data_IF_127253646332
#
_entry.id   IF_127253646332
#
_cell.length_a   1.000
_cell.length_b   1.000
_cell.length_c   1.000
_cell.angle_alpha   90.00
_cell.angle_beta   90.00
_cell.angle_gamma   90.00
#
_symmetry.space_group_name_H-M   'P 1'
#
loop_
_entity.id
_entity.type
_entity.pdbx_description
1 polymer ?
#
# COMPACT_ATOMS: atom_id res chain seq x y z
N UNK A 1 25.17 12.05 61.33
CA UNK A 1 24.03 12.61 62.92
C UNK A 1 23.08 11.73 61.69
N UNK A 2 22.84 10.33 61.72
CA UNK A 2 21.64 9.77 63.01
C UNK A 2 20.77 10.63 63.73
N UNK A 3 19.28 9.43 63.42
CA UNK A 3 18.46 9.11 64.30
C UNK A 3 16.95 10.30 63.05
N UNK A 4 15.99 9.45 63.80
CA UNK A 4 15.28 8.31 64.10
C UNK A 4 13.89 7.91 63.38
N UNK A 5 13.40 7.04 62.95
CA UNK A 5 12.13 6.41 63.38
C UNK A 5 11.02 7.28 64.54
N UNK A 6 9.71 7.14 64.35
CA UNK A 6 8.96 6.34 65.14
C UNK A 6 7.28 6.64 64.03
N UNK A 7 6.84 5.16 64.21
CA UNK A 7 5.51 4.21 64.11
C UNK A 7 4.21 5.02 65.12
N UNK A 8 3.13 4.39 64.36
CA UNK A 8 2.23 4.07 64.97
C UNK A 8 1.09 5.04 65.25
N UNK A 9 -0.46 4.90 64.93
CA UNK A 9 -1.45 4.55 65.20
C UNK A 9 -2.43 3.29 64.38
N UNK A 10 -3.00 2.78 64.68
CA UNK A 10 -4.26 2.28 64.13
C UNK A 10 -5.69 2.55 64.36
N UNK A 11 -6.90 2.68 63.86
CA UNK A 11 -7.97 3.02 64.32
C UNK A 11 -8.85 1.68 63.19
N UNK A 12 -9.39 0.99 64.21
CA UNK A 12 -10.79 0.13 63.72
C UNK A 12 -11.83 0.61 63.71
N UNK A 13 -12.31 0.80 63.06
CA UNK A 13 -13.89 1.41 62.78
C UNK A 13 -14.59 -0.28 61.91
N UNK A 14 -15.67 -0.66 62.43
CA UNK A 14 -16.04 -1.94 61.76
C UNK A 14 -17.28 -1.24 61.10
N UNK A 15 -17.93 -1.92 60.49
CA UNK A 15 -19.11 -1.94 60.02
C UNK A 15 -19.37 -1.61 58.22
N UNK A 16 -20.63 -2.82 57.72
CA UNK A 16 -21.64 -2.68 57.07
C UNK A 16 -21.50 -3.25 55.35
N UNK A 17 -21.61 -4.23 55.03
CA UNK A 17 -22.17 -4.10 53.51
C UNK A 17 -21.74 -3.49 52.55
N UNK A 18 -20.82 -4.12 51.71
CA UNK A 18 -20.67 -3.91 50.27
C UNK A 18 -20.85 -4.77 49.56
N UNK A 19 -22.13 -4.89 48.22
CA UNK A 19 -22.17 -6.00 47.37
C UNK A 19 -20.51 -5.65 46.86
N UNK A 20 -19.87 -6.68 46.83
CA UNK A 20 -19.08 -6.84 45.63
C UNK A 20 -19.35 -6.51 44.26
N UNK A 21 -19.76 -6.06 43.27
CA UNK A 21 -19.75 -6.15 42.10
C UNK A 21 -18.59 -6.55 41.22
N UNK A 22 -18.68 -7.47 41.00
CA UNK A 22 -17.64 -8.04 40.09
C UNK A 22 -18.01 -7.67 38.70
N UNK A 23 -16.87 -6.47 38.50
CA UNK A 23 -16.74 -6.05 36.66
C UNK A 23 -15.56 -7.48 36.24
N UNK A 24 -16.20 -8.61 36.10
CA UNK A 24 -15.87 -8.80 35.14
C UNK A 24 -15.41 -8.37 34.04
N UNK A 25 -14.32 -8.00 34.06
CA UNK A 25 -13.47 -7.58 32.29
C UNK A 25 -13.53 -8.72 31.70
N UNK A 26 -14.83 -8.77 30.62
CA UNK A 26 -14.53 -9.53 29.45
C UNK A 26 -13.94 -8.87 28.22
N UNK A 27 -12.69 -9.73 28.50
CA UNK A 27 -11.72 -9.59 27.39
C UNK A 27 -12.68 -10.52 26.31
N UNK A 28 -13.14 -9.42 25.08
CA UNK A 28 -13.31 -10.11 24.39
C UNK A 28 -12.47 -10.39 23.37
N UNK A 29 -11.92 -11.48 23.78
CA UNK A 29 -10.59 -12.03 22.31
C UNK A 29 -11.25 -12.29 21.22
N UNK A 30 -11.38 -10.70 20.50
CA UNK A 30 -11.76 -10.84 19.17
C UNK A 30 -11.04 -12.28 18.69
N UNK A 31 -11.77 -13.14 18.26
CA UNK A 31 -11.02 -14.14 17.47
C UNK A 31 -10.45 -13.70 16.14
N UNK A 32 -9.29 -14.11 15.92
CA UNK A 32 -8.64 -13.20 14.81
C UNK A 32 -9.88 -14.03 13.30
N UNK A 33 -10.01 -12.32 12.77
CA UNK A 33 -11.07 -13.21 11.66
C UNK A 33 -10.65 -13.64 10.59
N UNK A 34 -9.52 -14.06 10.35
CA UNK A 34 -9.23 -15.09 9.37
C UNK A 34 -7.93 -15.61 10.24
N UNK A 35 -8.29 -17.11 10.05
CA UNK A 35 -7.22 -18.16 10.63
C UNK A 35 -6.42 -19.00 9.48
N UNK A 36 -6.39 -17.73 8.21
CA UNK A 36 -5.56 -19.10 7.23
C UNK A 36 -4.19 -18.34 7.10
N UNK A 37 -3.74 -18.76 6.14
CA UNK A 37 -2.57 -18.34 5.41
C UNK A 37 -2.31 -18.45 3.74
N UNK A 38 -1.64 -17.46 3.48
CA UNK A 38 -1.02 -17.30 1.90
C UNK A 38 0.52 -18.09 2.31
N UNK A 39 0.50 -19.20 1.13
CA UNK A 39 1.84 -19.36 1.10
C UNK A 39 2.53 -18.93 -0.41
N UNK A 40 3.55 -18.29 -0.06
CA UNK A 40 3.92 -17.34 -1.44
C UNK A 40 5.17 -17.53 -1.57
N UNK A 41 5.83 -17.47 -3.02
CA UNK A 41 7.47 -17.37 -3.25
C UNK A 41 7.72 -15.83 -3.92
N UNK A 42 7.80 -14.61 -2.81
CA UNK A 42 8.34 -13.92 -3.33
C UNK A 42 9.49 -13.67 -4.23
N UNK A 43 9.55 -13.02 -5.33
CA UNK A 43 10.61 -12.40 -6.07
C UNK A 43 11.30 -11.35 -5.84
N UNK A 44 12.98 -11.85 -6.03
CA UNK A 44 13.84 -10.90 -5.13
C UNK A 44 14.91 -10.42 -6.12
N UNK A 45 15.67 -9.21 -6.57
CA UNK A 45 16.98 -9.32 -7.71
C UNK A 45 18.04 -9.47 -6.57
N UNK A 46 18.86 -10.23 -6.80
CA UNK A 46 20.17 -10.56 -5.66
C UNK A 46 21.74 -9.85 -6.62
N UNK A 47 22.10 -8.59 -5.91
CA UNK A 47 23.20 -8.30 -6.39
C UNK A 47 24.46 -9.37 -6.23
N UNK A 48 24.53 -9.78 -5.27
CA UNK A 48 25.72 -10.77 -4.79
C UNK A 48 25.75 -12.01 -6.01
N UNK A 49 26.78 -12.47 -6.20
CA UNK A 49 26.93 -13.61 -6.98
C UNK A 49 27.09 -14.44 -6.24
N UNK A 50 27.23 -15.69 -6.68
CA UNK A 50 27.35 -17.02 -5.91
C UNK A 50 28.89 -16.98 -5.63
N UNK A 51 29.50 -18.01 -4.73
CA UNK A 51 30.88 -18.44 -4.30
C UNK A 51 31.28 -18.92 -5.83
N UNK A 52 32.84 -18.16 -6.14
CA UNK A 52 33.54 -18.49 -7.10
C UNK A 52 33.38 -18.04 -8.21
N UNK A 53 31.73 -17.46 -8.55
CA UNK A 53 31.71 -16.60 -9.79
C UNK A 53 32.47 -15.05 -9.06
N UNK A 54 32.67 -14.57 -10.78
CA UNK A 54 33.37 -12.56 -10.83
C UNK A 54 32.28 -12.30 -10.42
N UNK A 55 32.67 -11.26 -9.52
CA UNK A 55 32.01 -9.61 -9.47
C UNK A 55 31.24 -9.10 -10.57
N UNK A 56 30.49 -9.70 -11.66
CA UNK A 56 29.85 -8.25 -12.36
C UNK A 56 28.15 -8.63 -12.67
N UNK A 57 27.97 -7.65 -13.49
CA UNK A 57 26.47 -7.64 -13.40
C UNK A 57 25.82 -8.88 -14.44
N UNK A 58 26.15 -9.45 -14.63
CA UNK A 58 25.84 -11.04 -15.86
C UNK A 58 25.70 -11.87 -14.91
N UNK A 59 26.50 -12.09 -13.76
CA UNK A 59 26.30 -12.84 -12.63
C UNK A 59 25.51 -12.64 -11.86
N UNK A 60 24.73 -11.51 -11.71
CA UNK A 60 23.55 -11.16 -10.43
C UNK A 60 21.94 -11.81 -11.45
N UNK A 61 21.51 -11.88 -10.44
CA UNK A 61 19.94 -12.52 -10.78
C UNK A 61 18.79 -12.80 -9.93
N UNK A 62 17.59 -12.72 -10.20
CA UNK A 62 16.52 -13.21 -9.32
C UNK A 62 16.93 -14.01 -8.28
N UNK A 63 16.47 -14.10 -7.38
CA UNK A 63 16.28 -15.22 -6.59
C UNK A 63 14.57 -15.18 -6.15
N UNK A 64 14.26 -16.41 -4.94
CA UNK A 64 12.91 -16.53 -4.64
C UNK A 64 12.90 -16.97 -3.06
N UNK A 65 12.00 -16.38 -1.86
CA UNK A 65 11.96 -16.47 -0.87
C UNK A 65 10.62 -17.62 -1.01
N UNK A 66 10.32 -18.47 0.52
CA UNK A 66 9.17 -19.25 0.47
C UNK A 66 8.53 -18.92 2.18
N UNK A 67 7.47 -18.19 1.99
CA UNK A 67 6.84 -17.46 2.91
C UNK A 67 5.27 -17.84 2.97
N UNK A 68 5.29 -18.66 4.12
CA UNK A 68 3.61 -18.95 4.97
C UNK A 68 3.45 -17.57 5.68
N UNK A 69 2.47 -16.49 5.10
CA UNK A 69 2.04 -15.43 5.76
C UNK A 69 0.56 -15.85 6.13
N UNK A 70 0.25 -15.32 7.89
CA UNK A 70 -0.95 -14.99 8.21
C UNK A 70 -1.77 -14.42 7.75
N UNK A 71 -3.07 -14.49 7.26
CA UNK A 71 -4.29 -13.73 6.65
C UNK A 71 -4.49 -12.51 7.20
N UNK A 72 -4.61 -12.64 8.64
CA UNK A 72 -4.56 -11.71 9.00
C UNK A 72 -3.73 -10.39 9.38
N UNK A 73 -2.28 -10.91 8.72
CA UNK A 73 -1.33 -9.54 8.86
C UNK A 73 -1.54 -9.36 7.13
N UNK A 74 -2.16 -9.94 6.53
CA UNK A 74 -2.43 -9.22 4.68
C UNK A 74 -3.35 -8.31 4.42
N UNK A 75 -3.00 -6.93 3.70
CA UNK A 75 -3.91 -6.74 2.53
C UNK A 75 -3.55 -6.72 1.20
N UNK A 76 -4.56 -6.33 0.45
CA UNK A 76 -3.95 -6.23 -1.19
C UNK A 76 -4.66 -4.79 -1.14
N UNK A 77 -3.52 -3.46 -1.59
CA UNK A 77 -3.75 -2.71 -1.69
C UNK A 77 -3.72 -2.37 -3.09
N UNK A 78 -4.98 -1.29 -3.61
CA UNK A 78 -5.33 -1.30 -5.13
C UNK A 78 -4.64 0.36 -5.54
N UNK A 79 -3.72 0.30 -5.95
CA UNK A 79 -3.45 1.79 -6.48
C UNK A 79 -4.07 2.35 -7.60
N UNK A 80 -4.91 3.70 -7.30
CA UNK A 80 -5.20 4.04 -9.07
C UNK A 80 -5.39 3.02 -10.25
N UNK A 81 -6.51 1.90 -9.53
CA UNK A 81 -7.33 1.54 -10.74
C UNK A 81 -8.30 2.18 -11.20
N UNK A 82 -8.05 2.97 -11.99
CA UNK A 82 -8.94 4.06 -12.92
C UNK A 82 -9.72 2.94 -13.76
N UNK A 83 -11.01 3.87 -13.92
CA UNK A 83 -11.91 3.65 -15.33
C UNK A 83 -11.43 3.82 -16.64
N UNK A 84 -10.74 4.63 -16.78
CA UNK A 84 -10.11 5.47 -18.08
C UNK A 84 -8.79 5.92 -17.87
N UNK A 85 -8.25 5.72 -19.49
CA UNK A 85 -7.30 6.93 -19.65
C UNK A 85 -6.92 7.33 -20.50
N UNK A 86 -6.16 8.73 -20.73
CA UNK A 86 -6.73 9.66 -22.09
C UNK A 86 -5.08 9.02 -22.85
N UNK A 87 -4.46 8.20 -22.88
CA UNK A 87 -3.88 7.49 -24.44
C UNK A 87 -4.41 6.14 -23.88
N UNK A 88 -4.56 5.49 -25.11
CA UNK A 88 -5.20 4.00 -25.46
C UNK A 88 -4.84 3.10 -24.72
N UNK A 89 -3.41 2.59 -25.36
CA UNK A 89 -2.73 1.43 -24.91
C UNK A 89 -2.19 1.56 -23.42
N UNK A 90 -2.21 2.31 -22.24
CA UNK A 90 -2.57 1.88 -21.13
C UNK A 90 -3.51 1.91 -20.67
N UNK A 91 -4.98 2.28 -21.48
CA UNK A 91 -6.27 1.62 -21.26
C UNK A 91 -6.60 0.48 -21.61
N UNK A 92 -6.53 -0.10 -22.48
CA UNK A 92 -6.27 -1.71 -23.05
C UNK A 92 -5.48 -2.42 -22.19
N UNK A 93 -4.20 -1.90 -22.16
CA UNK A 93 -3.36 -2.74 -20.53
C UNK A 93 -4.41 -3.14 -19.66
N UNK A 94 -4.82 -1.99 -19.06
CA UNK A 94 -5.28 -1.73 -17.61
C UNK A 94 -6.78 -2.94 -17.56
N UNK A 95 -7.10 -2.33 -18.77
CA UNK A 95 -8.64 -3.56 -19.27
C UNK A 95 -8.42 -4.82 -19.02
N UNK A 96 -7.27 -5.21 -19.76
CA UNK A 96 -6.98 -6.72 -19.76
C UNK A 96 -6.52 -7.19 -18.50
N UNK A 97 -5.69 -6.22 -17.86
CA UNK A 97 -5.33 -6.86 -16.31
C UNK A 97 -6.15 -6.86 -15.52
N UNK A 98 -7.44 -6.19 -15.27
CA UNK A 98 -8.37 -5.81 -14.67
C UNK A 98 -9.28 -7.31 -14.87
N UNK A 99 -9.69 -7.49 -16.24
CA UNK A 99 -10.30 -8.82 -16.09
C UNK A 99 -9.73 -9.94 -15.83
N UNK A 100 -8.19 -9.98 -16.62
CA UNK A 100 -7.75 -11.39 -16.58
C UNK A 100 -6.99 -11.68 -15.26
N UNK A 101 -6.44 -10.92 -14.08
CA UNK A 101 -5.65 -11.03 -13.10
C UNK A 101 -6.56 -10.65 -11.89
N UNK A 102 -6.55 -9.25 -11.96
CA UNK A 102 -7.26 -8.41 -10.24
C UNK A 102 -8.91 -8.56 -10.32
N UNK A 103 -9.59 -9.10 -10.63
CA UNK A 103 -10.44 -9.57 -10.48
C UNK A 103 -10.56 -11.08 -9.72
N UNK A 104 -10.25 -12.08 -10.25
CA UNK A 104 -9.69 -13.47 -9.86
C UNK A 104 -9.12 -12.68 -8.96
N UNK A 105 -8.01 -12.36 -8.68
CA UNK A 105 -7.19 -12.31 -7.59
C UNK A 105 -8.06 -11.62 -6.16
N UNK A 106 -8.98 -10.12 -6.41
CA UNK A 106 -10.02 -9.72 -5.50
C UNK A 106 -11.27 -10.73 -5.05
N UNK A 107 -11.68 -11.58 -5.90
CA UNK A 107 -12.73 -12.73 -5.66
C UNK A 107 -11.99 -13.54 -4.75
N UNK A 108 -10.79 -13.85 -4.67
CA UNK A 108 -10.37 -14.77 -4.13
C UNK A 108 -9.96 -14.37 -2.68
N UNK A 109 -9.20 -13.02 -2.96
CA UNK A 109 -9.50 -11.96 -1.03
C UNK A 109 -10.56 -12.42 -0.22
N UNK A 110 -11.73 -11.75 -1.37
CA UNK A 110 -13.02 -11.23 -0.58
C UNK A 110 -13.21 -12.81 -0.19
N UNK A 111 -12.90 -14.04 -0.90
CA UNK A 111 -13.35 -15.25 -0.10
C UNK A 111 -12.80 -15.80 1.09
N UNK A 112 -11.54 -15.33 0.83
CA UNK A 112 -10.46 -15.43 2.07
C UNK A 112 -10.74 -14.29 3.43
N UNK A 113 -11.54 -13.56 2.99
CA UNK A 113 -11.61 -12.01 4.06
C UNK A 113 -10.37 -11.64 3.77
N UNK A 114 -9.32 -11.85 3.43
CA UNK A 114 -8.18 -10.82 3.31
C UNK A 114 -8.38 -9.26 3.04
N UNK A 115 -8.03 -8.20 4.09
CA UNK A 115 -8.45 -6.89 3.92
C UNK A 115 -8.21 -6.24 2.38
N UNK A 116 -8.89 -5.66 1.66
CA UNK A 116 -8.43 -4.93 0.52
C UNK A 116 -9.05 -3.40 0.67
N UNK A 117 -8.02 -2.73 0.00
CA UNK A 117 -7.68 -1.14 0.73
C UNK A 117 -7.63 -0.54 -0.73
N UNK A 118 -8.79 0.46 -1.37
CA UNK A 118 -8.36 0.92 -2.54
C UNK A 118 -7.94 2.66 -2.04
N UNK A 119 -6.99 2.72 -3.02
CA UNK A 119 -5.76 3.69 -2.48
C UNK A 119 -6.15 4.22 -4.19
N UNK A 120 -7.25 5.15 -4.26
CA UNK A 120 -7.50 5.54 -5.84
C UNK A 120 -6.67 7.29 -5.59
N UNK A 121 -6.70 7.83 -6.61
CA UNK A 121 -6.02 9.52 -6.60
C UNK A 121 -6.65 9.85 -5.61
N UNK A 122 -5.91 10.98 -5.01
CA UNK A 122 -6.82 11.91 -3.38
C UNK A 122 -8.03 12.49 -3.90
N UNK A 123 -8.00 13.07 -5.27
CA UNK A 123 -9.21 14.10 -5.15
C UNK A 123 -10.92 12.56 -5.64
N UNK A 124 -10.21 11.47 -6.22
CA UNK A 124 -11.29 10.82 -6.16
C UNK A 124 -11.24 9.54 -4.89
N UNK A 125 -10.67 9.18 -4.18
CA UNK A 125 -10.58 8.60 -2.70
C UNK A 125 -11.52 9.49 -2.15
N UNK A 126 -11.28 11.32 -1.93
CA UNK A 126 -12.15 11.69 -0.88
C UNK A 126 -13.69 12.05 -0.92
N UNK A 127 -14.21 12.18 -1.98
CA UNK A 127 -15.43 11.99 -2.94
C UNK A 127 -16.19 10.51 -2.47
N UNK A 128 -15.24 9.35 -2.40
CA UNK A 128 -15.67 8.07 -2.17
C UNK A 128 -16.37 7.82 -1.14
N UNK A 129 -17.61 6.92 -1.15
CA UNK A 129 -18.63 6.58 0.02
C UNK A 129 -18.15 5.87 0.98
N UNK A 130 -16.97 5.18 0.57
CA UNK A 130 -16.46 4.37 1.76
C UNK A 130 -14.81 5.08 2.03
N UNK A 131 -14.99 6.07 1.56
CA UNK A 131 -13.52 6.88 2.37
C UNK A 131 -13.36 6.83 3.66
N UNK A 132 -12.56 6.84 4.49
CA UNK A 132 -12.32 6.94 5.77
C UNK A 132 -11.69 7.96 5.89
N UNK A 133 -11.95 9.24 6.59
CA UNK A 133 -11.79 10.52 7.12
C UNK A 133 -11.55 10.33 8.41
N UNK A 134 -9.99 10.01 8.65
CA UNK A 134 -8.96 10.09 9.68
C UNK A 134 -7.79 11.54 9.36
N UNK A 135 -7.99 11.89 10.35
CA UNK A 135 -7.13 13.23 10.62
C UNK A 135 -6.11 12.96 9.82
N UNK A 136 -5.43 13.68 8.88
CA UNK A 136 -4.57 13.46 8.25
C UNK A 136 -3.52 14.04 9.75
N UNK A 137 -2.60 13.41 9.97
CA UNK A 137 -1.37 13.56 10.72
C UNK A 137 -1.08 15.13 10.74
N UNK A 138 -0.38 15.92 11.14
CA UNK A 138 0.24 17.09 11.01
C UNK A 138 0.93 16.88 10.44
N UNK A 139 0.81 17.43 9.21
CA UNK A 139 1.99 17.59 8.10
C UNK A 139 3.05 18.53 8.60
N UNK A 140 4.36 18.09 9.05
CA UNK A 140 5.41 18.98 9.44
C UNK A 140 5.27 20.30 8.90
N UNK A 141 5.54 21.00 9.42
CA UNK A 141 5.48 22.96 8.76
C UNK A 141 6.79 22.53 7.38
N UNK A 142 6.53 22.44 6.26
CA UNK A 142 7.20 22.29 5.21
C UNK A 142 7.78 23.48 5.52
N UNK A 143 9.20 23.44 5.19
CA UNK A 143 10.39 24.45 5.32
C UNK A 143 9.94 25.52 4.19
N UNK A 144 10.42 26.47 4.48
CA UNK A 144 10.00 27.29 3.11
C UNK A 144 10.79 27.24 2.31
N UNK A 145 11.72 26.57 1.81
CA UNK A 145 12.81 26.40 1.09
C UNK A 145 12.30 25.17 0.18
N UNK A 146 12.29 25.34 -0.99
CA UNK A 146 12.50 26.30 -2.13
C UNK A 146 11.56 27.58 -2.24
N UNK A 147 11.94 28.40 -2.27
CA UNK A 147 10.69 29.55 -2.36
C UNK A 147 9.23 29.04 -3.35
N UNK A 148 8.35 29.78 -2.86
CA UNK A 148 7.20 29.01 -3.62
C UNK A 148 7.08 29.46 -5.08
N UNK A 149 7.69 30.56 -5.50
CA UNK A 149 7.80 31.26 -7.24
C UNK A 149 8.61 30.12 -7.76
N UNK A 150 10.01 29.77 -6.81
CA UNK A 150 10.16 28.78 -7.64
C UNK A 150 9.76 27.38 -7.81
N UNK A 151 9.56 26.71 -6.93
CA UNK A 151 8.74 25.08 -6.69
C UNK A 151 7.39 25.82 -8.03
N UNK A 152 7.07 26.64 -8.00
CA UNK A 152 5.65 27.05 -9.37
C UNK A 152 6.45 27.32 -10.44
N UNK A 153 7.73 27.63 -10.57
CA UNK A 153 8.02 27.95 -12.01
C UNK A 153 7.12 29.50 -12.32
N UNK A 154 7.23 30.35 -11.33
CA UNK A 154 6.70 31.51 -11.56
C UNK A 154 7.24 32.77 -11.12
N UNK A 155 6.94 33.69 -12.46
CA UNK A 155 7.75 35.24 -11.99
C UNK A 155 8.89 35.06 -13.01
N UNK A 156 10.22 35.55 -12.08
CA UNK A 156 11.38 35.33 -12.80
C UNK A 156 11.83 33.85 -12.87
N UNK A 157 10.95 32.75 -11.95
CA UNK A 157 11.58 31.46 -12.57
C UNK A 157 10.49 30.81 -13.70
N UNK A 158 10.06 31.23 -14.63
CA UNK A 158 8.44 31.38 -15.62
C UNK A 158 9.65 30.49 -16.66
N UNK A 159 11.15 30.91 -16.70
CA UNK A 159 11.87 30.68 -18.43
C UNK A 159 11.73 29.05 -18.36
N UNK A 160 11.79 28.59 -17.01
CA UNK A 160 12.04 26.91 -16.79
C UNK A 160 10.74 26.27 -16.77
N UNK A 161 9.97 27.09 -17.04
CA UNK A 161 8.85 25.78 -16.91
C UNK A 161 8.42 25.26 -18.51
N UNK A 162 8.29 24.35 -18.44
CA UNK A 162 7.90 23.31 -19.86
C UNK A 162 7.09 24.10 -20.43
N UNK A 163 6.38 23.73 -21.92
CA UNK A 163 5.48 24.81 -22.97
C UNK A 163 4.31 23.91 -22.20
N UNK A 164 3.18 24.61 -22.55
CA UNK A 164 2.18 23.51 -22.49
C UNK A 164 1.94 22.56 -23.29
N UNK A 165 1.48 21.31 -22.35
CA UNK A 165 1.72 20.46 -23.71
C UNK A 165 0.47 20.62 -24.44
N UNK A 166 0.51 19.53 -25.87
CA UNK A 166 -0.30 19.74 -26.82
C UNK A 166 -1.45 19.10 -26.51
N UNK A 167 -3.00 19.62 -26.66
CA UNK A 167 -4.06 18.87 -26.26
C UNK A 167 -4.26 18.99 -24.76
N UNK A 168 -3.55 19.97 -24.16
CA UNK A 168 -3.63 19.67 -22.58
C UNK A 168 -4.68 20.40 -22.35
N UNK A 169 -5.51 21.19 -23.11
CA UNK A 169 -7.20 21.25 -22.74
C UNK A 169 -8.11 20.74 -22.73
N UNK A 170 -7.88 19.55 -23.63
CA UNK A 170 -8.90 18.83 -23.97
C UNK A 170 -8.35 17.37 -22.87
N UNK A 171 -7.68 17.07 -22.49
CA UNK A 171 -7.20 16.52 -21.12
C UNK A 171 -7.73 17.00 -19.88
N UNK A 172 -8.01 18.11 -19.83
CA UNK A 172 -8.04 19.42 -18.51
C UNK A 172 -9.68 19.08 -18.91
N UNK A 173 -10.01 18.91 -19.75
CA UNK A 173 -11.78 18.70 -19.81
C UNK A 173 -12.42 17.69 -19.87
N UNK A 174 -11.72 16.48 -19.55
CA UNK A 174 -12.39 15.24 -19.25
C UNK A 174 -12.39 15.05 -17.65
N UNK A 175 -13.67 14.94 -18.07
CA UNK A 175 -14.45 14.30 -16.62
C UNK A 175 -13.74 13.90 -15.17
N UNK A 176 -13.19 13.57 -13.95
CA UNK A 176 -12.08 13.43 -12.96
C UNK A 176 -12.71 11.77 -13.01
N UNK A 177 -10.89 11.14 -12.50
CA UNK A 177 -10.79 9.89 -12.78
C UNK A 177 -11.86 9.25 -11.65
N UNK A 178 -12.04 8.14 -11.30
CA UNK A 178 -13.02 7.43 -10.87
C UNK A 178 -12.34 5.64 -10.76
N UNK A 179 -12.79 5.55 -9.50
CA UNK A 179 -12.07 4.00 -8.93
C UNK A 179 -13.02 3.27 -10.62
N UNK A 180 -12.57 2.12 -10.90
CA UNK A 180 -12.80 1.10 -12.32
C UNK A 180 -13.98 0.63 -11.93
N UNK A 181 -15.70 1.18 -12.56
CA UNK A 181 -17.09 -0.15 -11.68
C UNK A 181 -16.49 -1.20 -11.88
N UNK A 182 -15.61 -2.54 -12.40
CA UNK A 182 -15.64 -3.44 -12.17
C UNK A 182 -14.97 -3.96 -10.60
N UNK A 183 -13.93 -2.98 -10.23
CA UNK A 183 -13.37 -2.94 -8.83
C UNK A 183 -13.89 -2.25 -7.49
N UNK A 184 -14.77 -1.71 -7.96
CA UNK A 184 -15.93 -0.82 -6.50
C UNK A 184 -15.22 -1.59 -5.58
N UNK A 185 -15.28 -0.71 -4.32
CA UNK A 185 -15.39 -0.90 -2.79
C UNK A 185 -16.64 -2.08 -2.50
N UNK A 186 -16.54 -3.25 -1.84
CA UNK A 186 -17.78 -3.89 -1.50
C UNK A 186 -17.65 -3.30 -0.09
N UNK A 187 -19.08 -3.50 0.79
CA UNK A 187 -18.55 -3.47 2.14
C UNK A 187 -18.24 -3.79 2.64
N UNK A 188 -17.48 -3.31 3.48
CA UNK A 188 -15.94 -3.68 4.81
C UNK A 188 -15.05 -3.10 4.06
N UNK A 189 -14.81 -2.91 2.79
CA UNK A 189 -13.56 -2.74 2.15
C UNK A 189 -13.58 -1.08 2.43
N UNK A 190 -12.60 -0.58 2.64
CA UNK A 190 -11.78 0.95 2.82
C UNK A 190 -11.14 1.65 1.67
N UNK A 191 -11.77 3.03 1.30
CA UNK A 191 -10.88 3.60 0.95
C UNK A 191 -10.11 4.83 1.21
N UNK A 192 -8.91 5.03 1.04
CA UNK A 192 -7.74 5.62 1.42
C UNK A 192 -7.34 6.96 0.34
N UNK A 193 -6.44 8.14 0.94
CA UNK A 193 -6.33 9.00 0.10
C UNK A 193 -4.97 9.39 0.60
N UNK A 194 -4.50 8.92 1.43
CA UNK A 194 -2.92 9.45 1.95
C UNK A 194 -2.07 7.93 2.77
N UNK A 195 -0.94 8.32 2.84
CA UNK A 195 -0.17 6.96 3.13
C UNK A 195 -0.45 6.83 4.86
N UNK A 196 -0.47 8.19 5.24
CA UNK A 196 -1.02 8.31 6.85
C UNK A 196 -2.32 7.39 6.95
N UNK A 197 -3.51 7.39 6.64
CA UNK A 197 -4.45 6.66 6.43
C UNK A 197 -3.99 5.07 6.39
N UNK A 198 -3.45 5.09 5.44
CA UNK A 198 -2.87 3.43 5.04
C UNK A 198 -2.23 2.68 6.08
N UNK A 199 -1.27 4.10 7.15
CA UNK A 199 -0.39 3.37 7.96
C UNK A 199 -1.68 2.91 9.24
N UNK A 200 -2.45 3.84 9.96
CA UNK A 200 -3.01 3.86 10.56
C UNK A 200 -4.20 2.78 10.79
N UNK A 201 -4.52 2.30 9.62
CA UNK A 201 -5.49 1.55 9.15
C UNK A 201 -4.68 0.42 9.10
N UNK A 202 -3.42 0.16 8.42
CA UNK A 202 -2.71 -1.29 9.09
C UNK A 202 -2.25 -1.66 10.62
N UNK A 203 -1.90 -0.38 11.19
CA UNK A 203 -1.62 -0.68 12.52
C UNK A 203 -2.58 -0.88 13.21
N UNK A 204 -3.92 -0.36 13.24
CA UNK A 204 -5.12 -0.95 13.92
C UNK A 204 -5.59 -2.40 13.38
N UNK A 205 -5.18 -2.98 12.28
CA UNK A 205 -5.56 -4.45 11.94
C UNK A 205 -4.46 -5.13 12.45
N UNK A 206 -3.59 -4.81 12.74
CA UNK A 206 -2.18 -5.56 12.54
C UNK A 206 -1.76 -6.45 11.66
N UNK A 207 -1.89 -5.56 10.45
CA UNK A 207 -1.67 -5.53 8.95
C UNK A 207 0.17 -5.31 8.96
N UNK A 208 1.04 -6.47 8.53
CA UNK A 208 2.39 -6.20 8.17
C UNK A 208 3.00 -6.06 7.04
N UNK A 209 2.28 -7.11 6.30
CA UNK A 209 2.49 -7.34 4.74
C UNK A 209 1.49 -6.86 3.66
N UNK A 210 1.64 -6.39 2.49
CA UNK A 210 1.19 -5.15 1.70
C UNK A 210 1.57 -5.70 0.50
N UNK A 211 0.28 -6.36 -0.31
CA UNK A 211 0.29 -6.54 -1.50
C UNK A 211 -0.57 -5.48 -2.52
N UNK A 212 0.85 -4.81 -3.56
CA UNK A 212 -0.05 -3.79 -4.25
C UNK A 212 0.00 -4.14 -5.82
N UNK A 213 -1.00 -3.54 -5.75
CA UNK A 213 -1.67 -4.26 -7.33
C UNK A 213 -2.51 -2.81 -7.79
N UNK A 214 -1.93 -2.52 -9.15
CA UNK A 214 -3.15 -1.34 -10.01
C UNK A 214 -2.20 -0.42 -10.57
N UNK A 215 -2.17 0.66 -10.89
CA UNK A 215 -2.16 1.36 -12.03
C UNK A 215 -1.03 3.02 -11.55
N UNK A 216 -0.22 3.63 -12.44
CA UNK A 216 0.83 2.99 -13.01
C UNK A 216 2.36 2.72 -12.19
N UNK A 217 2.53 1.86 -12.79
CA UNK A 217 3.43 0.76 -12.45
C UNK A 217 5.10 1.82 -11.89
N UNK A 218 5.30 2.38 -12.84
CA UNK A 218 6.67 3.50 -12.64
C UNK A 218 6.10 4.99 -12.16
N UNK A 219 4.92 5.09 -12.00
CA UNK A 219 4.08 6.39 -11.22
C UNK A 219 3.59 6.07 -10.00
N UNK A 220 2.21 5.77 -9.78
CA UNK A 220 1.66 6.73 -8.49
C UNK A 220 1.83 4.84 -7.51
N UNK A 221 2.20 3.54 -8.63
CA UNK A 221 2.39 2.56 -7.44
C UNK A 221 3.62 2.26 -6.79
N UNK A 222 4.87 3.24 -6.90
CA UNK A 222 5.71 3.42 -6.61
C UNK A 222 6.19 4.67 -5.41
N UNK A 223 5.36 5.85 -6.55
CA UNK A 223 5.62 7.10 -5.87
C UNK A 223 4.75 7.68 -4.64
N UNK A 224 3.45 7.82 -4.53
CA UNK A 224 2.43 7.86 -3.86
C UNK A 224 3.23 8.21 -2.73
N UNK A 225 2.57 8.71 -1.74
CA UNK A 225 2.36 8.40 -0.09
C UNK A 225 2.17 7.39 0.33
N UNK A 226 1.36 6.59 -0.51
CA UNK A 226 1.07 5.05 0.07
C UNK A 226 1.31 3.93 -0.77
N UNK A 227 2.45 4.76 -1.69
CA UNK A 227 3.38 3.78 -2.85
C UNK A 227 4.36 3.13 -1.98
N UNK A 228 4.71 1.76 -2.70
CA UNK A 228 5.54 0.91 -2.42
C UNK A 228 7.17 1.73 -1.32
N UNK A 229 7.37 2.77 -2.09
CA UNK A 229 8.38 3.23 -1.38
C UNK A 229 8.56 3.46 0.03
N UNK A 230 7.14 4.71 -0.17
CA UNK A 230 7.09 4.91 1.37
C UNK A 230 6.94 4.16 2.38
N UNK A 231 5.65 2.97 1.69
CA UNK A 231 5.17 1.65 2.75
C UNK A 231 6.73 0.87 3.16
N UNK A 232 7.61 0.81 1.93
CA UNK A 232 8.78 -0.08 2.73
C UNK A 232 9.66 0.91 3.97
N UNK A 233 9.61 2.32 3.40
CA UNK A 233 10.66 3.04 4.36
C UNK A 233 9.94 2.84 6.17
N UNK A 234 8.56 2.83 5.90
CA UNK A 234 7.58 2.62 7.23
C UNK A 234 7.68 1.02 7.64
N UNK A 235 8.33 0.27 7.42
CA UNK A 235 8.85 -0.98 8.13
C UNK A 235 8.06 -2.11 7.49
N UNK A 236 7.01 -1.89 6.20
CA UNK A 236 5.94 -2.57 6.18
C UNK A 236 6.94 -3.58 4.73
N UNK A 237 6.58 -5.46 4.98
CA UNK A 237 6.63 -6.06 3.41
C UNK A 237 5.71 -5.65 2.62
N UNK A 238 6.63 -5.07 1.60
CA UNK A 238 6.05 -5.00 0.33
C UNK A 238 5.94 -5.99 -0.60
N UNK A 239 5.10 -6.26 -1.22
CA UNK A 239 5.05 -7.49 -2.41
C UNK A 239 4.10 -6.71 -3.79
N UNK A 240 4.78 -6.30 -4.34
CA UNK A 240 4.30 -6.00 -5.95
C UNK A 240 3.37 -7.21 -6.45
N UNK A 241 2.73 -7.12 -6.71
CA UNK A 241 1.60 -7.97 -7.89
C UNK A 241 1.68 -7.63 -9.30
N UNK A 242 3.01 -8.75 -9.54
CA UNK A 242 3.76 -7.80 -10.60
C UNK A 242 2.71 -8.47 -12.22
N UNK A 243 1.55 -8.75 -12.13
CA UNK A 243 0.94 -9.40 -12.98
C UNK A 243 -0.69 -8.57 -13.08
N UNK A 244 -0.81 -7.86 -11.82
CA UNK A 244 -2.01 -6.86 -11.75
C UNK A 244 -1.14 -5.22 -12.26
N UNK A 245 -0.43 -4.99 -12.47
CA UNK A 245 0.09 -3.81 -12.68
C UNK A 245 0.77 -3.38 -14.18
N UNK A 246 0.43 -1.96 -15.01
CA UNK A 246 1.22 -1.90 -15.79
C UNK A 246 1.85 -0.34 -15.69
N UNK A 247 2.91 0.18 -16.32
CA UNK A 247 3.23 1.23 -16.36
C UNK A 247 2.95 2.13 -17.67
N UNK A 248 3.50 3.37 -17.65
CA UNK A 248 3.34 4.27 -18.71
C UNK A 248 5.11 3.97 -19.44
N UNK A 249 4.35 3.80 -20.81
CA UNK A 249 5.11 3.61 -21.67
C UNK A 249 5.65 4.68 -22.47
N UNK A 250 6.83 4.72 -23.09
CA UNK A 250 6.89 6.00 -24.38
C UNK A 250 6.63 5.12 -25.64
N UNK A 251 6.86 5.89 -26.62
CA UNK A 251 7.13 5.03 -28.27
C UNK A 251 8.09 4.19 -28.50
N UNK A 252 9.43 3.97 -27.86
CA UNK A 252 10.14 3.04 -27.52
C UNK A 252 10.10 1.91 -26.95
N UNK A 253 9.78 2.26 -25.73
CA UNK A 253 9.59 1.26 -24.60
C UNK A 253 7.93 0.37 -25.00
N UNK A 254 7.08 0.72 -25.33
CA UNK A 254 5.94 0.32 -25.37
C UNK A 254 5.82 -1.47 -26.07
N UNK A 255 6.06 -1.30 -26.69
CA UNK A 255 6.47 -2.84 -27.51
C UNK A 255 7.10 -4.04 -26.46
N UNK A 256 8.06 -3.30 -25.56
CA UNK A 256 8.63 -4.43 -25.15
C UNK A 256 8.12 -4.63 -23.28
N UNK A 257 7.08 -3.19 -23.16
CA UNK A 257 6.54 -3.46 -21.79
C UNK A 257 7.78 -2.46 -21.14
N UNK A 258 9.15 -1.73 -21.44
CA UNK A 258 9.99 -1.18 -20.49
C UNK A 258 10.39 -0.78 -19.84
N UNK A 259 9.70 0.40 -19.18
CA UNK A 259 9.33 0.87 -18.33
C UNK A 259 8.39 0.34 -17.28
N UNK A 260 7.62 -0.37 -17.33
CA UNK A 260 6.90 -1.17 -16.79
C UNK A 260 8.04 -2.43 -16.02
N UNK A 261 8.87 -3.26 -16.69
CA UNK A 261 9.28 -4.52 -16.71
C UNK A 261 10.43 -3.83 -15.40
N UNK A 262 10.87 -2.37 -15.75
CA UNK A 262 12.09 -1.58 -15.40
C UNK A 262 11.41 -1.27 -13.74
N UNK A 263 10.80 -0.99 -13.97
CA UNK A 263 10.07 -0.10 -12.14
C UNK A 263 9.82 -1.52 -11.93
N UNK A 264 9.38 -2.74 -11.98
CA UNK A 264 9.38 -4.00 -11.36
C UNK A 264 10.68 -4.38 -10.90
N UNK A 265 11.68 -4.21 -11.51
CA UNK A 265 12.93 -4.71 -11.63
C UNK A 265 13.51 -3.86 -10.71
N UNK A 266 13.43 -2.62 -10.28
CA UNK A 266 13.96 -0.90 -9.71
C UNK A 266 13.79 -1.93 -8.23
N UNK A 267 12.40 -2.09 -7.79
CA UNK A 267 11.81 -2.74 -6.55
C UNK A 267 12.24 -3.79 -6.26
N UNK A 268 12.62 -4.35 -7.02
CA UNK A 268 13.10 -5.76 -6.52
C UNK A 268 14.46 -5.85 -5.99
N UNK A 269 15.45 -4.91 -6.99
CA UNK A 269 16.66 -4.31 -6.44
C UNK A 269 16.96 -3.64 -5.06
N UNK A 270 15.85 -2.90 -4.43
CA UNK A 270 15.98 -1.91 -4.16
C UNK A 270 15.13 -2.84 -2.32
N UNK A 271 15.34 -4.23 -2.22
CA UNK A 271 14.91 -4.28 -1.01
C UNK A 271 13.17 -4.74 -0.76
N UNK A 272 12.35 -4.53 -2.07
CA UNK A 272 11.38 -5.18 -1.95
C UNK A 272 11.00 -6.73 -2.88
N UNK A 273 9.56 -6.66 -3.12
CA UNK A 273 9.32 -8.00 -3.77
C UNK A 273 8.29 -8.41 -4.60
N UNK A 274 8.36 -8.97 -5.56
CA UNK A 274 7.59 -9.53 -6.39
C UNK A 274 6.53 -10.82 -6.00
N UNK A 275 5.44 -10.92 -7.09
CA UNK A 275 4.73 -12.18 -6.78
C UNK A 275 3.49 -12.42 -7.64
N UNK A 276 2.74 -13.28 -8.54
CA UNK A 276 1.48 -12.95 -9.66
C UNK A 276 0.19 -13.08 -8.17
N UNK A 277 -0.55 -12.86 -9.03
CA UNK A 277 -1.96 -12.94 -8.70
C UNK A 277 -2.40 -14.47 -8.87
N UNK A 278 -1.87 -15.20 -9.81
CA UNK A 278 -1.65 -16.97 -9.46
C UNK A 278 -1.14 -17.57 -8.70
N UNK A 279 0.48 -17.20 -8.20
CA UNK A 279 1.17 -17.59 -6.93
C UNK A 279 -0.22 -17.17 -5.49
N UNK A 280 -0.43 -16.23 -5.31
CA UNK A 280 -1.15 -15.62 -4.22
C UNK A 280 -2.90 -16.58 -4.21
N UNK A 281 -3.55 -16.61 -5.13
CA UNK A 281 -4.66 -17.52 -5.79
C UNK A 281 -4.41 -19.02 -5.37
N UNK A 282 -3.71 -19.48 -5.96
CA UNK A 282 -3.04 -20.94 -5.30
C UNK A 282 -2.58 -21.35 -4.03
N UNK A 283 -2.03 -20.05 -3.24
CA UNK A 283 -1.44 -20.47 -2.21
C UNK A 283 -2.24 -20.10 -0.47
N UNK A 284 -3.66 -19.73 -1.25
CA UNK A 284 -4.32 -19.98 0.11
C UNK A 284 -4.80 -21.11 0.92
N UNK A 285 -4.24 -21.67 2.26
CA UNK A 285 -4.13 -22.26 3.09
C UNK A 285 -5.58 -22.06 3.79
N UNK A 286 -6.63 -23.62 4.02
CA UNK A 286 -6.97 -23.23 5.46
C UNK A 286 -6.27 -23.24 6.25
N UNK A 287 -6.57 -23.02 7.44
CA UNK A 287 -6.00 -23.01 8.82
C UNK A 287 -6.11 -25.03 9.66
#
# INVERSE_FOLDING_TARGET
>A
MTLNLTRRKFIKVNGVGSLLAMAGSISLSREPRNSGFVHVKPRYYRWHVNEGQEWTELNTGYATLDWKIPLSQCALVLVDVWQRHYIREPEERAERIIDENLLPLMKACRFQGLEIIHAPAPEAARIHPNYINTPEGTVSKTDDWPPRAFRSLSGEFSQYRRPVEPREKERQALPPLRIHPKVEPTAGEIVIATGEQLHQYCKTKGILFLFFAGFNTNACILSRDYGTIEMAKRGYQVLLVRDCTTGMESAESQATLAQTNGAILQLEMFGQYSVTSREIISGFEKA
#
